data_IF_730676587037
#
_entry.id   IF_730676587037
#
_cell.length_a   1.000
_cell.length_b   1.000
_cell.length_c   1.000
_cell.angle_alpha   90.00
_cell.angle_beta   90.00
_cell.angle_gamma   90.00
#
_symmetry.space_group_name_H-M   'P 1'
#
loop_
_entity.id
_entity.type
_entity.pdbx_description
1 polymer ?
#
# COMPACT_ATOMS: atom_id res chain seq x y z
N UNK A 1 -24.13 -8.62 9.97
CA UNK A 1 -23.75 -7.45 8.34
C UNK A 1 -22.53 -8.50 8.33
N UNK A 2 -22.30 -9.16 7.24
CA UNK A 2 -21.67 -10.61 6.72
C UNK A 2 -20.17 -9.72 6.78
N UNK A 3 -19.22 -9.97 7.40
CA UNK A 3 -17.77 -9.87 7.31
C UNK A 3 -17.12 -10.77 6.00
N UNK A 4 -17.58 -10.83 4.67
CA UNK A 4 -16.36 -11.67 4.03
C UNK A 4 -15.30 -10.95 4.21
N UNK A 5 -14.11 -10.98 5.24
CA UNK A 5 -12.75 -10.70 5.08
C UNK A 5 -12.36 -11.31 3.18
N UNK A 6 -11.81 -9.89 2.84
CA UNK A 6 -11.26 -10.05 1.52
C UNK A 6 -10.10 -11.02 1.89
N UNK A 7 -9.46 -11.78 1.16
CA UNK A 7 -8.22 -12.95 1.78
C UNK A 7 -7.15 -11.64 1.56
N UNK A 8 -6.11 -11.42 2.62
CA UNK A 8 -4.84 -10.99 2.83
C UNK A 8 -3.93 -11.09 1.68
N UNK A 9 -4.22 -10.84 0.54
CA UNK A 9 -2.87 -10.79 -0.55
C UNK A 9 -1.84 -10.23 0.15
N UNK A 10 -0.44 -10.61 0.18
CA UNK A 10 0.70 -9.95 0.33
C UNK A 10 1.16 -9.08 -0.46
N UNK A 11 1.73 -7.99 0.28
CA UNK A 11 2.63 -7.07 -1.01
C UNK A 11 3.20 -7.66 -2.15
N UNK A 12 3.01 -7.35 -3.21
CA UNK A 12 4.09 -8.01 -4.25
C UNK A 12 3.44 -9.20 -5.25
N UNK A 13 2.44 -10.17 -4.41
CA UNK A 13 1.66 -11.25 -4.88
C UNK A 13 0.66 -10.73 -6.21
N UNK A 14 0.86 -11.50 -7.22
CA UNK A 14 -0.09 -11.02 -7.94
C UNK A 14 -1.70 -11.55 -7.87
N UNK A 15 -2.56 -10.92 -7.90
CA UNK A 15 -3.94 -11.13 -7.69
C UNK A 15 -4.99 -10.51 -8.82
N UNK A 16 -6.44 -11.41 -9.40
CA UNK A 16 -7.27 -10.49 -9.90
C UNK A 16 -8.03 -9.61 -9.29
N UNK A 17 -8.02 -8.66 -10.04
CA UNK A 17 -8.88 -7.58 -9.65
C UNK A 17 -11.27 -7.90 -10.00
N UNK A 18 -11.56 -6.93 -9.45
CA UNK A 18 -13.00 -6.57 -9.94
C UNK A 18 -13.43 -6.66 -11.15
N UNK A 19 -12.38 -6.02 -12.03
CA UNK A 19 -12.39 -5.58 -13.43
C UNK A 19 -11.83 -6.57 -14.58
N UNK A 20 -11.41 -7.93 -13.46
CA UNK A 20 -10.84 -9.00 -14.34
C UNK A 20 -9.41 -9.13 -14.73
N UNK A 21 -8.43 -7.81 -14.73
CA UNK A 21 -7.10 -7.90 -14.98
C UNK A 21 -6.13 -8.17 -14.19
N UNK A 22 -5.14 -8.63 -14.15
CA UNK A 22 -4.29 -9.12 -12.80
C UNK A 22 -3.25 -7.63 -12.49
N UNK A 23 -3.07 -7.85 -11.66
CA UNK A 23 -2.94 -6.45 -10.65
C UNK A 23 -1.40 -7.26 -9.88
N UNK A 24 -0.83 -6.53 -9.23
CA UNK A 24 0.37 -6.77 -8.44
C UNK A 24 0.14 -5.95 -7.29
N UNK A 25 -0.28 -6.55 -5.84
CA UNK A 25 -0.53 -5.92 -4.39
C UNK A 25 0.78 -5.08 -4.31
N UNK A 26 0.30 -3.59 -4.38
CA UNK A 26 0.98 -2.21 -4.01
C UNK A 26 2.06 -1.96 -5.10
N UNK A 27 1.61 -2.47 -6.42
CA UNK A 27 2.70 -2.52 -7.17
C UNK A 27 4.58 -2.90 -6.96
N UNK A 28 4.76 -3.66 -5.96
CA UNK A 28 6.06 -4.66 -5.59
C UNK A 28 6.28 -5.71 -6.36
N UNK A 29 7.18 -5.32 -7.69
CA UNK A 29 7.34 -6.88 -8.40
C UNK A 29 8.31 -7.70 -7.97
N UNK A 30 7.90 -8.93 -7.68
CA UNK A 30 8.76 -9.61 -7.42
C UNK A 30 10.00 -10.10 -8.24
N UNK A 31 11.44 -10.10 -8.07
CA UNK A 31 12.06 -10.47 -9.34
C UNK A 31 12.68 -11.84 -9.32
N UNK A 32 12.29 -12.04 -10.43
CA UNK A 32 12.38 -13.25 -10.57
C UNK A 32 14.29 -13.54 -10.21
N UNK A 33 14.86 -14.83 -9.34
CA UNK A 33 16.02 -15.67 -9.22
C UNK A 33 17.27 -14.33 -9.07
N UNK A 34 16.91 -13.47 -7.90
CA UNK A 34 18.12 -12.95 -7.27
C UNK A 34 18.16 -13.81 -6.17
N UNK A 35 19.17 -14.05 -5.84
CA UNK A 35 19.04 -14.61 -3.93
C UNK A 35 18.59 -13.63 -3.12
N UNK A 36 17.79 -14.46 -2.15
CA UNK A 36 17.49 -13.22 -0.95
C UNK A 36 17.89 -12.23 -0.22
N UNK A 37 18.40 -11.48 -0.92
CA UNK A 37 19.51 -10.62 0.06
C UNK A 37 18.43 -9.88 1.02
N UNK A 38 18.89 -10.21 2.48
CA UNK A 38 18.04 -9.81 3.48
C UNK A 38 18.23 -8.24 3.68
N UNK A 39 16.94 -7.51 3.55
CA UNK A 39 16.65 -6.31 3.89
C UNK A 39 17.29 -5.68 4.76
N UNK A 40 18.24 -4.77 4.33
CA UNK A 40 19.25 -3.99 5.04
C UNK A 40 18.47 -2.46 6.11
N UNK A 41 18.64 -2.28 6.63
CA UNK A 41 17.85 -1.23 7.18
C UNK A 41 18.16 0.23 6.65
N UNK A 42 17.01 0.75 6.37
CA UNK A 42 17.41 2.11 5.69
C UNK A 42 17.90 3.28 6.60
N UNK A 43 18.82 3.64 5.87
CA UNK A 43 19.64 4.86 6.83
C UNK A 43 18.56 5.64 7.84
N UNK A 44 19.58 6.46 8.92
CA UNK A 44 18.18 7.30 9.48
C UNK A 44 18.13 8.53 8.58
N UNK A 45 18.51 9.01 8.01
CA UNK A 45 18.14 10.26 6.68
C UNK A 45 17.26 10.16 5.97
N UNK A 46 16.99 8.82 6.00
CA UNK A 46 16.09 7.95 4.67
C UNK A 46 14.40 7.75 5.27
N UNK A 47 14.52 7.66 6.85
CA UNK A 47 13.25 7.40 7.22
C UNK A 47 12.45 8.70 7.72
N UNK A 48 11.35 8.28 7.38
CA UNK A 48 9.64 9.35 7.21
C UNK A 48 9.24 9.48 8.98
N UNK A 49 8.67 10.05 9.14
CA UNK A 49 8.21 9.81 10.92
C UNK A 49 7.00 9.52 10.06
N UNK A 50 6.14 8.52 10.92
CA UNK A 50 4.39 8.06 10.88
C UNK A 50 3.97 9.56 9.97
N UNK A 51 2.83 9.78 9.92
CA UNK A 51 1.74 11.13 9.72
C UNK A 51 0.67 10.57 10.38
N UNK A 52 0.13 11.28 11.02
CA UNK A 52 -0.63 11.58 11.69
C UNK A 52 -1.41 13.02 12.33
N UNK A 53 -2.59 13.06 13.01
CA UNK A 53 -3.23 14.22 13.36
C UNK A 53 -4.66 14.30 13.18
N UNK A 54 -5.45 15.65 13.14
CA UNK A 54 -6.59 15.56 12.76
C UNK A 54 -6.94 15.97 11.36
N UNK A 55 -6.04 17.07 11.08
CA UNK A 55 -6.03 16.90 9.24
C UNK A 55 -5.86 15.82 8.20
N UNK A 56 -4.60 14.88 9.08
CA UNK A 56 -4.49 13.77 7.97
C UNK A 56 -5.28 12.90 7.80
N UNK A 57 -5.98 12.66 9.54
CA UNK A 57 -7.44 12.33 9.46
C UNK A 57 -8.98 12.72 8.77
N UNK A 58 -8.90 14.16 8.45
CA UNK A 58 -10.05 14.77 8.02
C UNK A 58 -9.81 14.46 6.91
N UNK A 59 -8.35 14.59 5.35
CA UNK A 59 -8.26 14.31 4.37
C UNK A 59 -8.12 12.68 4.21
N UNK A 60 -7.96 11.75 5.10
CA UNK A 60 -8.42 10.08 4.60
C UNK A 60 -9.48 10.15 4.87
N UNK A 61 -10.12 10.03 5.60
CA UNK A 61 -11.76 10.84 5.73
C UNK A 61 -12.63 10.90 4.63
N UNK A 62 -12.58 11.92 4.17
CA UNK A 62 -12.80 12.64 2.68
C UNK A 62 -12.87 11.79 1.61
N UNK A 63 -11.21 11.18 1.39
CA UNK A 63 -10.85 10.44 0.38
C UNK A 63 -11.81 8.78 0.51
N UNK A 64 -11.61 8.29 1.66
CA UNK A 64 -13.04 7.25 1.51
C UNK A 64 -14.40 7.64 1.22
N UNK A 65 -15.17 8.83 2.14
CA UNK A 65 -16.39 8.67 1.78
C UNK A 65 -16.69 9.21 0.33
N UNK A 66 -15.22 9.84 -0.63
CA UNK A 66 -16.15 10.23 -1.78
C UNK A 66 -15.44 9.07 -2.72
N UNK A 67 -14.87 7.68 -2.05
CA UNK A 67 -14.05 6.63 -2.88
C UNK A 67 -13.31 7.06 -4.08
N UNK A 68 -12.46 7.43 -4.17
CA UNK A 68 -11.58 8.52 -4.25
C UNK A 68 -10.36 7.89 -4.18
N UNK A 69 -9.32 7.94 -5.51
CA UNK A 69 -7.83 6.83 -5.68
C UNK A 69 -7.01 8.21 -5.01
N UNK A 70 -5.60 7.77 -4.41
CA UNK A 70 -4.85 9.18 -4.59
C UNK A 70 -3.38 8.11 -4.51
N UNK A 71 -2.87 8.92 -5.10
CA UNK A 71 -1.34 8.52 -5.31
C UNK A 71 -0.56 8.16 -4.25
N UNK A 72 -0.66 8.67 -2.93
CA UNK A 72 -0.40 9.07 -1.77
C UNK A 72 -0.59 7.68 -0.84
N UNK A 73 -2.00 7.18 -1.08
CA UNK A 73 -2.43 6.11 -0.10
C UNK A 73 -1.86 4.87 -1.28
N UNK A 74 -2.16 4.66 -2.70
CA UNK A 74 -2.02 3.61 -3.15
C UNK A 74 -0.61 3.06 -3.58
N UNK A 75 0.60 4.51 -3.52
CA UNK A 75 1.90 4.23 -3.38
C UNK A 75 2.86 3.90 -2.24
N UNK A 76 2.03 3.88 -0.95
CA UNK A 76 2.54 3.70 0.38
C UNK A 76 3.53 4.96 0.56
N UNK A 77 3.03 5.97 0.20
CA UNK A 77 4.06 7.35 0.54
C UNK A 77 4.25 7.26 1.79
N UNK A 78 5.71 7.29 2.01
CA UNK A 78 6.27 7.74 3.40
C UNK A 78 5.73 8.90 4.11
N UNK A 79 5.19 10.20 3.28
CA UNK A 79 5.15 11.47 3.99
C UNK A 79 3.41 12.27 3.73
N UNK A 80 2.84 10.71 3.29
CA UNK A 80 1.30 10.63 2.99
C UNK A 80 0.98 11.93 4.29
#
# INVERSE_FOLDING_TARGET
>A
MSDSAKPRITSGSKFRNEHGFSAIKDGVKQKGSTEDKPLERKPKWLRARMPGGERYDAVKKNVSEHRLSTVCQESHCPNI
#
